data_IF_003713061267
#
_entry.id   IF_003713061267
#
_cell.length_a   1.000
_cell.length_b   1.000
_cell.length_c   1.000
_cell.angle_alpha   90.00
_cell.angle_beta   90.00
_cell.angle_gamma   90.00
#
_symmetry.space_group_name_H-M   'P 1'
#
loop_
_entity.id
_entity.type
_entity.pdbx_description
1 polymer ?
#
# COMPACT_ATOMS: atom_id res chain seq x y z
N UNK A 1 79.60 0.46 -23.95
CA UNK A 1 79.02 0.88 -22.74
C UNK A 1 78.02 1.95 -22.55
N UNK A 2 76.89 1.54 -21.89
CA UNK A 2 76.34 2.73 -21.16
C UNK A 2 74.94 1.98 -20.33
N UNK A 3 75.20 1.55 -19.15
CA UNK A 3 74.37 1.21 -17.75
C UNK A 3 72.76 1.62 -18.05
N UNK A 4 72.06 0.37 -18.03
CA UNK A 4 70.50 0.34 -18.07
C UNK A 4 70.26 0.46 -16.58
N UNK A 5 70.04 1.52 -15.21
CA UNK A 5 70.05 1.71 -13.85
C UNK A 5 68.49 0.76 -13.40
N UNK A 6 68.35 -0.16 -12.85
CA UNK A 6 66.87 -0.24 -12.30
C UNK A 6 66.44 0.04 -10.94
N UNK A 7 67.09 1.13 -10.46
CA UNK A 7 66.44 2.16 -9.47
C UNK A 7 65.71 3.38 -9.86
N UNK A 8 65.33 3.73 -10.73
CA UNK A 8 64.76 4.70 -11.15
C UNK A 8 63.09 4.70 -10.74
N UNK A 9 62.49 3.52 -10.98
CA UNK A 9 61.24 2.96 -11.08
C UNK A 9 60.59 3.02 -9.83
N UNK A 10 61.85 2.67 -8.38
CA UNK A 10 61.43 2.30 -6.88
C UNK A 10 61.23 3.73 -6.79
N UNK A 11 61.84 4.66 -6.62
CA UNK A 11 61.90 6.48 -5.99
C UNK A 11 60.14 6.98 -6.68
N UNK A 12 59.99 6.57 -8.04
CA UNK A 12 58.60 7.28 -8.88
C UNK A 12 57.49 6.77 -7.96
N UNK A 13 57.60 5.55 -7.38
CA UNK A 13 56.80 4.59 -6.80
C UNK A 13 56.45 5.09 -5.76
N UNK A 14 57.74 5.54 -4.77
CA UNK A 14 57.24 6.16 -3.25
C UNK A 14 56.96 7.33 -3.64
N UNK A 15 57.43 8.69 -4.60
CA UNK A 15 56.65 9.81 -4.71
C UNK A 15 54.94 9.51 -4.78
N UNK A 16 54.58 8.67 -5.72
CA UNK A 16 53.27 8.62 -6.01
C UNK A 16 52.44 8.05 -4.58
N UNK A 17 53.31 7.46 -4.02
CA UNK A 17 52.48 6.94 -2.87
C UNK A 17 52.59 8.02 -1.80
N UNK A 18 53.63 8.49 -1.95
CA UNK A 18 53.38 9.70 -0.87
C UNK A 18 52.65 11.00 -0.74
N UNK A 19 52.29 11.37 -2.54
CA UNK A 19 51.54 12.37 -2.70
C UNK A 19 50.19 11.87 -2.66
N UNK A 20 50.08 10.50 -2.76
CA UNK A 20 48.72 10.06 -2.58
C UNK A 20 48.01 10.18 -0.89
N UNK A 21 48.76 9.84 -0.60
CA UNK A 21 48.57 10.40 1.27
C UNK A 21 48.38 11.41 1.86
N UNK A 22 49.07 12.56 0.90
CA UNK A 22 49.18 14.16 1.15
C UNK A 22 47.60 14.78 0.53
N UNK A 23 47.38 14.03 -0.35
CA UNK A 23 46.07 14.61 -1.06
C UNK A 23 44.75 14.00 -0.09
N UNK A 24 45.20 13.06 0.55
CA UNK A 24 43.56 12.29 1.39
C UNK A 24 43.61 12.93 3.05
N UNK A 25 44.95 13.53 2.74
CA UNK A 25 45.06 14.47 4.48
C UNK A 25 44.41 15.55 4.27
N UNK A 26 44.48 16.49 3.06
CA UNK A 26 43.66 17.24 2.67
C UNK A 26 41.86 17.70 2.56
N UNK A 27 41.94 16.39 1.49
CA UNK A 27 40.87 15.99 1.48
C UNK A 27 39.91 15.93 2.98
N UNK A 28 40.73 15.40 3.72
CA UNK A 28 40.04 14.54 5.37
C UNK A 28 39.99 16.33 5.86
N UNK A 29 40.89 16.74 5.63
CA UNK A 29 40.74 18.23 6.49
C UNK A 29 39.91 19.48 5.67
N UNK A 30 39.77 19.17 4.72
CA UNK A 30 38.34 20.13 3.71
C UNK A 30 37.56 19.30 3.76
N UNK A 31 37.23 18.30 4.27
CA UNK A 31 36.11 17.70 4.66
C UNK A 31 35.76 18.38 6.36
N UNK A 32 36.66 17.66 6.98
CA UNK A 32 36.14 18.50 8.23
C UNK A 32 36.10 19.75 8.88
N UNK A 33 36.79 20.96 7.57
CA UNK A 33 36.66 22.18 7.54
C UNK A 33 34.80 22.42 6.84
N UNK A 34 34.52 21.40 5.74
CA UNK A 34 33.00 22.05 5.26
C UNK A 34 31.77 21.20 6.80
N UNK A 35 32.61 20.33 7.82
CA UNK A 35 31.71 20.14 9.04
C UNK A 35 31.79 20.91 9.94
N UNK A 36 33.08 22.00 9.75
CA UNK A 36 33.30 22.79 10.88
C UNK A 36 33.00 24.34 10.97
N UNK A 37 31.49 24.04 11.14
CA UNK A 37 30.91 25.58 11.09
C UNK A 37 30.20 25.57 11.97
N UNK A 38 30.66 24.99 13.80
CA UNK A 38 29.97 24.86 14.26
C UNK A 38 30.27 24.64 15.70
N UNK A 39 30.68 25.62 16.32
CA UNK A 39 30.72 25.91 17.75
C UNK A 39 31.46 27.20 18.05
N UNK A 40 30.35 27.67 18.77
CA UNK A 40 30.34 29.10 19.78
C UNK A 40 29.10 29.36 19.94
N UNK A 41 29.77 29.53 21.26
CA UNK A 41 28.90 29.01 22.58
C UNK A 41 27.74 30.45 22.78
N UNK A 42 26.75 30.19 23.52
CA UNK A 42 25.38 31.33 23.51
C UNK A 42 24.51 30.22 24.82
N UNK A 43 25.05 30.39 25.97
CA UNK A 43 23.77 30.34 27.28
C UNK A 43 22.92 31.63 27.35
N UNK A 44 21.69 31.14 26.59
CA UNK A 44 20.63 31.27 26.64
C UNK A 44 19.20 30.81 26.48
N UNK A 45 18.27 30.67 27.28
CA UNK A 45 16.86 29.96 27.52
C UNK A 45 16.35 29.87 26.39
N UNK A 46 15.38 28.80 26.14
CA UNK A 46 14.11 28.91 25.88
C UNK A 46 13.71 28.84 24.11
N UNK A 47 13.54 27.51 23.70
CA UNK A 47 13.01 27.12 22.66
C UNK A 47 13.91 26.08 21.69
N UNK A 48 13.18 25.20 21.14
CA UNK A 48 13.63 24.25 20.37
C UNK A 48 14.03 24.77 18.86
N UNK A 49 15.72 24.71 18.75
CA UNK A 49 16.36 25.62 17.60
C UNK A 49 16.08 24.70 15.87
N UNK A 50 14.90 25.40 15.84
CA UNK A 50 14.56 24.64 14.44
C UNK A 50 16.02 24.62 13.31
N UNK A 51 16.87 25.93 13.49
CA UNK A 51 18.34 25.90 12.73
C UNK A 51 18.87 24.65 12.62
N UNK A 52 19.37 24.36 14.29
CA UNK A 52 20.58 23.40 14.35
C UNK A 52 19.87 22.02 14.19
N UNK A 53 18.85 21.70 14.27
CA UNK A 53 17.92 20.12 13.77
C UNK A 53 18.11 20.29 12.37
N UNK A 54 18.22 21.43 11.36
CA UNK A 54 18.33 21.35 10.06
C UNK A 54 19.76 21.18 9.63
N UNK A 55 21.07 21.09 10.41
CA UNK A 55 21.98 21.24 9.50
C UNK A 55 22.46 20.15 10.30
N UNK A 56 22.71 19.46 11.15
CA UNK A 56 23.23 18.00 11.16
C UNK A 56 22.18 16.73 11.05
N UNK A 57 23.10 15.42 11.76
CA UNK A 57 22.54 14.07 11.63
C UNK A 57 20.49 13.89 11.92
N UNK A 58 20.44 14.78 12.81
CA UNK A 58 18.92 14.65 13.15
C UNK A 58 18.71 15.36 12.32
N UNK A 59 18.35 16.64 11.31
CA UNK A 59 17.57 17.34 10.64
C UNK A 59 17.64 16.24 9.53
N UNK A 60 18.52 15.46 8.78
CA UNK A 60 18.31 14.43 7.85
C UNK A 60 17.24 13.06 8.48
N UNK A 61 17.18 12.75 9.36
CA UNK A 61 16.50 12.25 10.35
C UNK A 61 15.25 12.63 9.83
N UNK A 62 14.49 13.43 10.72
CA UNK A 62 13.60 14.51 10.68
C UNK A 62 12.53 14.82 8.90
N UNK A 63 13.68 15.06 8.11
CA UNK A 63 13.31 15.32 6.39
C UNK A 63 12.81 13.77 6.04
N UNK A 64 13.99 12.84 6.24
CA UNK A 64 13.67 11.12 5.65
C UNK A 64 11.88 10.66 6.19
N UNK A 65 12.49 10.79 7.86
CA UNK A 65 11.04 10.34 8.37
C UNK A 65 9.90 11.40 8.34
N UNK A 66 10.08 12.36 8.11
CA UNK A 66 8.88 13.24 7.68
C UNK A 66 8.38 13.57 6.28
N UNK A 67 9.40 12.90 5.30
CA UNK A 67 9.19 12.66 4.26
C UNK A 67 8.21 11.10 3.56
N UNK A 68 8.53 9.90 4.11
CA UNK A 68 8.19 9.11 4.42
C UNK A 68 6.85 8.67 5.05
N UNK A 69 6.75 9.83 5.75
CA UNK A 69 5.52 9.75 6.59
C UNK A 69 4.11 10.70 5.89
N UNK A 70 5.16 11.70 5.09
CA UNK A 70 3.76 12.16 4.54
C UNK A 70 3.46 11.55 3.26
N UNK A 71 4.52 10.73 2.53
CA UNK A 71 4.44 9.78 1.32
C UNK A 71 2.84 8.45 1.94
N UNK A 72 3.60 8.38 2.95
CA UNK A 72 2.71 7.19 3.55
C UNK A 72 1.08 7.00 4.02
N UNK A 73 1.14 8.67 4.27
CA UNK A 73 -0.24 9.43 4.44
C UNK A 73 -1.35 9.57 3.31
N UNK A 74 -0.49 9.51 2.12
CA UNK A 74 -1.50 9.84 0.90
C UNK A 74 -2.12 8.75 0.37
N UNK A 75 -3.61 8.26 0.24
CA UNK A 75 -3.92 6.97 -0.59
C UNK A 75 -4.58 7.61 -1.76
N UNK A 76 -4.98 7.10 -2.96
CA UNK A 76 -5.62 7.54 -4.25
C UNK A 76 -6.87 6.24 -4.05
N UNK A 77 -7.31 6.78 -4.37
CA UNK A 77 -8.79 5.70 -4.92
C UNK A 77 -9.35 5.66 -6.53
N UNK A 78 -8.93 4.61 -7.14
CA UNK A 78 -9.49 4.89 -8.44
C UNK A 78 -10.84 5.06 -8.86
N UNK A 79 -11.34 5.34 -9.81
CA UNK A 79 -12.45 5.75 -10.72
C UNK A 79 -13.13 4.58 -10.42
N UNK A 80 -14.40 4.23 -10.02
CA UNK A 80 -15.10 3.32 -10.25
C UNK A 80 -14.94 2.34 -8.68
N UNK A 81 -14.09 2.55 -7.85
CA UNK A 81 -13.88 2.09 -6.53
C UNK A 81 -14.36 3.23 -5.46
N UNK A 82 -14.50 2.46 -4.11
CA UNK A 82 -14.72 3.19 -3.00
C UNK A 82 -14.18 2.96 -1.47
N UNK A 83 -13.13 3.57 -1.30
CA UNK A 83 -12.79 3.56 0.31
C UNK A 83 -13.54 3.26 1.41
N UNK A 84 -12.99 2.64 2.68
CA UNK A 84 -13.69 2.99 3.67
C UNK A 84 -12.53 2.96 5.04
N UNK A 85 -12.09 3.50 5.85
CA UNK A 85 -11.17 3.82 6.43
C UNK A 85 -11.33 3.23 7.85
N UNK A 86 -10.44 2.01 8.22
CA UNK A 86 -10.42 1.03 9.09
C UNK A 86 -9.12 2.40 10.67
N UNK A 87 -9.63 2.65 11.50
CA UNK A 87 -8.96 3.03 12.01
C UNK A 87 -8.77 1.76 13.65
N UNK A 88 -7.47 1.96 13.72
CA UNK A 88 -6.77 0.96 15.01
C UNK A 88 -7.71 1.40 16.24
N UNK A 89 -8.23 2.57 16.95
CA UNK A 89 -8.48 3.24 18.03
C UNK A 89 -10.09 2.81 18.16
N UNK A 90 -10.89 3.08 16.51
CA UNK A 90 -12.13 3.76 16.76
C UNK A 90 -13.06 2.47 15.77
N UNK A 91 -12.14 1.26 15.37
CA UNK A 91 -12.68 0.49 14.32
C UNK A 91 -13.25 0.96 12.89
N UNK A 92 -13.59 0.46 12.22
CA UNK A 92 -14.66 1.07 11.22
C UNK A 92 -15.17 2.38 10.88
N UNK A 93 -15.10 3.18 10.26
CA UNK A 93 -15.78 4.26 10.00
C UNK A 93 -16.44 4.60 9.32
N UNK A 94 -18.08 5.04 9.87
CA UNK A 94 -19.35 4.91 8.85
C UNK A 94 -18.85 5.93 7.55
N UNK A 95 -17.76 6.42 7.19
CA UNK A 95 -17.79 7.88 6.21
C UNK A 95 -16.90 6.84 4.97
N UNK A 96 -17.41 6.90 4.07
CA UNK A 96 -17.48 6.18 2.57
C UNK A 96 -16.26 6.86 1.73
N UNK A 97 -15.58 6.97 0.88
CA UNK A 97 -14.46 7.89 0.46
C UNK A 97 -14.75 7.80 -1.29
N UNK A 98 -15.48 8.92 -1.84
CA UNK A 98 -15.34 8.68 -3.37
C UNK A 98 -13.98 8.72 -3.74
N UNK A 99 -13.74 8.20 -5.57
CA UNK A 99 -12.27 8.34 -5.67
C UNK A 99 -11.80 9.74 -5.44
N UNK A 100 -10.87 9.35 -5.85
CA UNK A 100 -9.74 11.16 -5.44
C UNK A 100 -8.56 10.68 -4.57
N UNK A 101 -7.61 11.56 -4.24
CA UNK A 101 -6.46 11.50 -3.65
C UNK A 101 -6.99 11.90 -2.06
N UNK A 102 -7.08 11.25 -0.93
CA UNK A 102 -7.42 11.35 0.27
C UNK A 102 -6.14 10.85 1.52
N UNK A 103 -6.46 11.39 2.56
CA UNK A 103 -5.27 11.89 3.81
C UNK A 103 -5.81 10.45 4.82
N UNK A 104 -5.02 9.53 5.14
CA UNK A 104 -4.78 8.45 5.94
C UNK A 104 -3.48 8.84 7.15
N UNK A 105 -3.56 8.27 8.25
CA UNK A 105 -2.77 8.45 9.18
C UNK A 105 -2.05 6.70 9.33
N UNK A 106 -0.64 6.64 8.37
CA UNK A 106 -0.39 5.61 8.23
C UNK A 106 -0.24 4.54 9.36
N UNK A 107 0.07 4.67 10.81
CA UNK A 107 -0.01 4.04 11.58
C UNK A 107 -1.21 3.73 12.36
N UNK A 108 -2.29 4.51 12.56
CA UNK A 108 -3.74 4.34 12.98
C UNK A 108 -4.55 4.35 12.05
N UNK A 109 -4.54 4.72 10.52
CA UNK A 109 -5.58 4.60 9.93
C UNK A 109 -5.31 3.51 8.47
N UNK A 110 -6.12 2.39 8.17
CA UNK A 110 -5.74 1.61 7.31
C UNK A 110 -7.22 2.11 6.07
N UNK A 111 -6.06 2.27 4.61
CA UNK A 111 -7.68 2.79 3.52
C UNK A 111 -8.04 0.94 2.89
N UNK A 112 -9.13 0.77 2.77
CA UNK A 112 -9.77 -0.15 2.70
C UNK A 112 -10.68 0.16 1.16
N UNK A 113 -10.39 -0.66 -0.08
CA UNK A 113 -10.59 -0.67 -0.95
C UNK A 113 -11.51 -1.20 -1.48
N UNK A 114 -12.69 -0.96 -1.94
CA UNK A 114 -13.86 -1.97 -2.72
C UNK A 114 -14.13 -1.32 -4.16
N UNK A 115 -14.01 -2.69 -5.10
CA UNK A 115 -14.77 -2.19 -5.95
C UNK A 115 -16.07 -1.96 -6.53
N UNK A 116 -16.86 -1.09 -6.58
CA UNK A 116 -18.22 -0.81 -6.76
C UNK A 116 -18.78 -1.46 -8.09
N UNK A 117 -18.35 -1.78 -8.91
CA UNK A 117 -18.72 -2.25 -10.60
C UNK A 117 -19.45 -3.67 -10.16
N UNK A 118 -20.09 -3.39 -11.35
CA UNK A 118 -20.86 -5.05 -11.25
C UNK A 118 -20.15 -6.33 -11.77
N UNK A 119 -20.09 -7.16 -11.01
CA UNK A 119 -19.12 -8.42 -11.53
C UNK A 119 -19.79 -9.29 -11.50
N UNK A 120 -19.71 -10.09 -13.07
CA UNK A 120 -20.67 -11.56 -13.07
C UNK A 120 -20.18 -12.68 -11.96
N UNK A 121 -20.46 -13.02 -11.59
CA UNK A 121 -20.29 -14.61 -11.39
C UNK A 121 -21.29 -15.60 -11.58
N UNK A 122 -20.86 -16.55 -11.78
CA UNK A 122 -21.80 -17.76 -12.28
C UNK A 122 -21.70 -18.94 -11.23
N UNK A 123 -23.02 -19.78 -11.18
CA UNK A 123 -23.12 -20.44 -10.03
C UNK A 123 -23.87 -21.36 -9.97
N UNK A 124 -22.92 -23.07 -9.87
CA UNK A 124 -24.12 -24.08 -10.59
C UNK A 124 -24.64 -24.76 -9.50
N UNK A 125 -25.76 -25.19 -9.38
CA UNK A 125 -26.79 -25.96 -8.61
C UNK A 125 -27.48 -27.42 -9.58
N UNK A 126 -27.14 -28.21 -8.46
CA UNK A 126 -27.60 -29.14 -8.65
C UNK A 126 -29.11 -29.23 -7.54
N UNK A 127 -30.53 -29.63 -8.42
CA UNK A 127 -31.38 -28.91 -7.69
C UNK A 127 -32.84 -30.25 -8.85
N UNK A 128 -33.79 -30.48 -7.21
CA UNK A 128 -34.44 -31.03 -7.93
C UNK A 128 -35.97 -30.38 -8.22
N UNK A 129 -36.41 -30.36 -9.58
CA UNK A 129 -37.83 -29.99 -10.02
C UNK A 129 -39.27 -30.50 -9.47
N UNK A 130 -40.26 -29.97 -9.34
CA UNK A 130 -41.50 -30.29 -9.45
C UNK A 130 -41.94 -31.93 -9.46
N UNK A 131 -41.49 -32.37 -10.66
CA UNK A 131 -41.53 -33.85 -11.07
C UNK A 131 -40.31 -34.65 -10.27
N UNK A 132 -39.49 -34.37 -9.36
CA UNK A 132 -38.94 -35.09 -8.82
C UNK A 132 -37.53 -35.70 -9.89
N UNK A 133 -37.47 -34.61 -10.69
CA UNK A 133 -36.46 -34.87 -11.90
C UNK A 133 -34.94 -33.98 -11.27
N UNK A 134 -33.78 -34.81 -11.38
CA UNK A 134 -32.29 -33.71 -10.82
C UNK A 134 -32.26 -32.96 -11.99
N UNK A 135 -31.62 -31.77 -11.80
CA UNK A 135 -31.19 -30.97 -13.03
C UNK A 135 -30.31 -29.76 -12.43
N UNK A 136 -28.94 -30.16 -13.17
CA UNK A 136 -27.63 -29.46 -13.18
C UNK A 136 -28.19 -28.21 -13.81
N UNK A 137 -28.28 -26.66 -13.12
CA UNK A 137 -28.46 -25.28 -13.61
C UNK A 137 -27.27 -24.74 -13.10
N UNK A 138 -26.80 -23.54 -14.22
CA UNK A 138 -25.79 -22.73 -13.82
C UNK A 138 -26.62 -21.24 -14.11
N UNK A 139 -26.36 -20.64 -13.07
CA UNK A 139 -27.10 -19.02 -12.95
C UNK A 139 -26.39 -18.28 -12.82
N UNK A 140 -26.24 -17.31 -13.90
CA UNK A 140 -25.00 -16.28 -13.76
C UNK A 140 -25.49 -15.19 -13.14
N UNK A 141 -25.05 -14.43 -12.39
CA UNK A 141 -25.75 -12.95 -11.52
C UNK A 141 -24.39 -11.86 -11.23
N UNK A 142 -25.06 -11.11 -11.75
CA UNK A 142 -24.60 -9.62 -12.24
C UNK A 142 -24.92 -8.95 -10.29
N UNK A 143 -23.84 -8.80 -9.63
CA UNK A 143 -23.77 -8.53 -8.30
C UNK A 143 -22.81 -7.22 -8.09
N UNK A 144 -23.21 -5.95 -6.99
CA UNK A 144 -22.71 -4.97 -6.72
C UNK A 144 -22.86 -4.72 -5.16
N UNK A 145 -21.49 -4.14 -4.69
CA UNK A 145 -21.97 -3.77 -3.13
C UNK A 145 -22.72 -2.16 -3.00
N UNK A 146 -23.20 -2.03 -1.85
CA UNK A 146 -24.45 -0.83 -2.04
C UNK A 146 -23.18 0.31 -1.56
N UNK A 147 -23.13 1.34 -2.08
CA UNK A 147 -21.79 2.29 -1.47
C UNK A 147 -22.01 2.71 -0.29
N UNK A 148 -23.38 3.10 0.38
CA UNK A 148 -23.69 3.65 1.60
C UNK A 148 -23.52 2.59 2.68
N UNK A 149 -22.98 1.22 2.49
CA UNK A 149 -23.42 -0.22 2.82
C UNK A 149 -22.07 -0.17 3.19
N UNK A 150 -21.05 -0.30 2.62
CA UNK A 150 -19.98 -0.15 2.47
C UNK A 150 -19.33 -0.69 4.10
N UNK A 151 -19.34 -0.20 5.03
CA UNK A 151 -18.69 -0.08 5.97
C UNK A 151 -19.43 -1.21 7.01
N UNK A 152 -20.99 -1.43 6.40
CA UNK A 152 -21.52 -2.39 7.52
C UNK A 152 -21.19 -4.10 7.18
N UNK A 153 -21.07 -4.07 5.36
CA UNK A 153 -20.75 -5.52 4.62
C UNK A 153 -19.29 -5.47 5.02
N UNK A 154 -18.14 -4.42 5.50
CA UNK A 154 -16.54 -4.88 5.77
C UNK A 154 -17.05 -5.47 7.68
N UNK A 155 -17.70 -4.59 8.05
CA UNK A 155 -18.08 -5.35 9.51
C UNK A 155 -18.68 -6.78 9.50
N UNK A 156 -19.23 -6.91 8.64
CA UNK A 156 -20.19 -8.44 8.84
C UNK A 156 -19.71 -9.11 8.45
N UNK A 157 -19.06 -9.26 7.00
CA UNK A 157 -18.79 -10.44 5.97
C UNK A 157 -17.28 -10.24 5.60
N UNK A 158 -16.97 -9.23 5.64
CA UNK A 158 -15.45 -8.91 5.25
C UNK A 158 -15.54 -8.23 4.14
N UNK A 159 -14.50 -8.47 3.09
CA UNK A 159 -13.78 -8.01 1.94
C UNK A 159 -14.41 -9.19 0.87
N UNK A 160 -14.45 -10.17 1.26
CA UNK A 160 -15.45 -11.30 0.39
C UNK A 160 -16.40 -11.51 0.71
N UNK A 161 -17.16 -10.48 0.54
CA UNK A 161 -18.33 -10.81 0.88
C UNK A 161 -19.52 -11.44 -0.54
N UNK A 162 -18.91 -11.40 -1.52
CA UNK A 162 -19.60 -12.23 -2.98
C UNK A 162 -18.94 -13.60 -2.55
N UNK A 163 -17.91 -14.21 -2.35
CA UNK A 163 -17.58 -15.55 -2.12
C UNK A 163 -18.30 -16.17 -0.97
N UNK A 164 -18.70 -15.22 0.12
CA UNK A 164 -18.91 -16.10 1.29
C UNK A 164 -20.76 -16.05 1.34
N UNK A 165 -21.18 -15.24 0.65
CA UNK A 165 -22.78 -15.14 0.79
C UNK A 165 -23.50 -15.55 -0.35
N UNK A 166 -23.51 -14.65 -1.51
CA UNK A 166 -23.87 -15.19 -3.20
C UNK A 166 -24.19 -16.68 -3.40
N UNK A 167 -23.23 -17.45 -2.99
CA UNK A 167 -23.53 -18.88 -3.40
C UNK A 167 -24.03 -19.34 -2.46
N UNK A 168 -24.38 -19.24 -1.59
CA UNK A 168 -25.40 -19.37 -0.28
C UNK A 168 -26.70 -19.25 -0.66
N UNK A 169 -27.13 -18.07 -0.20
CA UNK A 169 -28.35 -17.38 -1.26
C UNK A 169 -29.12 -17.65 -2.56
N UNK A 170 -27.88 -17.82 -3.55
CA UNK A 170 -28.39 -18.29 -4.84
C UNK A 170 -28.63 -19.57 -4.70
N UNK A 171 -27.74 -20.31 -4.37
CA UNK A 171 -28.51 -21.67 -4.11
C UNK A 171 -30.03 -22.21 -3.82
N UNK A 172 -30.08 -21.16 -2.60
CA UNK A 172 -30.94 -21.24 -1.07
C UNK A 172 -32.24 -20.94 -2.48
N UNK A 173 -32.23 -19.68 -2.67
CA UNK A 173 -33.41 -19.59 -3.76
C UNK A 173 -33.68 -20.44 -5.29
N UNK A 174 -32.50 -20.32 -5.73
CA UNK A 174 -32.44 -21.12 -6.89
C UNK A 174 -33.39 -22.68 -6.79
N UNK A 175 -32.94 -23.42 -5.38
CA UNK A 175 -33.60 -24.33 -4.87
C UNK A 175 -34.76 -24.24 -4.76
N UNK A 176 -35.78 -23.02 -4.42
CA UNK A 176 -36.87 -22.83 -3.67
C UNK A 176 -37.84 -22.25 -5.30
N UNK A 177 -37.42 -21.76 -6.28
CA UNK A 177 -37.75 -21.58 -7.40
C UNK A 177 -37.95 -22.71 -8.34
N UNK A 178 -36.48 -23.32 -8.55
CA UNK A 178 -36.83 -24.69 -9.29
C UNK A 178 -38.02 -25.87 -8.73
N UNK A 179 -38.16 -26.33 -7.46
CA UNK A 179 -39.18 -26.90 -7.14
C UNK A 179 -40.25 -26.38 -7.78
N UNK A 180 -40.98 -25.27 -7.78
CA UNK A 180 -42.29 -24.72 -8.53
C UNK A 180 -42.24 -25.54 -9.90
N UNK A 181 -41.26 -25.53 -10.52
CA UNK A 181 -41.86 -25.88 -12.24
C UNK A 181 -40.99 -27.30 -12.17
N UNK A 182 -41.68 -27.95 -13.39
CA UNK A 182 -41.30 -28.93 -14.20
C UNK A 182 -40.18 -29.00 -15.14
N UNK A 183 -39.78 -30.13 -14.99
CA UNK A 183 -38.42 -30.09 -16.03
C UNK A 183 -38.05 -29.48 -17.33
N UNK A 184 -39.53 -29.71 -18.01
CA UNK A 184 -39.99 -29.16 -19.65
C UNK A 184 -40.25 -27.93 -19.50
N UNK A 185 -40.70 -27.61 -18.36
CA UNK A 185 -41.50 -25.95 -18.00
C UNK A 185 -39.88 -25.26 -17.96
N UNK A 186 -38.66 -25.49 -17.49
CA UNK A 186 -37.68 -24.97 -17.06
C UNK A 186 -36.60 -24.21 -18.29
N UNK A 187 -37.21 -25.11 -19.45
CA UNK A 187 -36.24 -25.45 -20.65
C UNK A 187 -37.03 -24.33 -21.39
N UNK A 188 -38.56 -24.39 -21.36
CA UNK A 188 -39.39 -23.20 -21.98
C UNK A 188 -39.61 -21.72 -21.73
N UNK A 189 -39.67 -21.81 -19.83
CA UNK A 189 -39.55 -20.20 -19.99
C UNK A 189 -38.61 -19.90 -18.78
N UNK A 190 -37.46 -20.61 -19.85
CA UNK A 190 -35.88 -19.26 -19.09
C UNK A 190 -35.82 -18.12 -18.69
#
# INVERSE_FOLDING_TARGET
>A
MSSRNPNQLGRMLEQFRRGAQQAQQEALRRANAATGGGAGGGSGGGGPNVGGIIGGGAGLVLLVGGGLALNSSLFTVDGGHRAIKYSRMGGVRGDVYSEGTHFLIPWFEKAIDYDVRAKPRSIASLTGTKDLQMVNITCRVLSRPAIDKLPTIYREIGTDYDERVLPSVVNEVLKAVVAQFNASQLITQR
#
